data_IF_880774306296
#
_entry.id   IF_880774306296
#
_cell.length_a   1.000
_cell.length_b   1.000
_cell.length_c   1.000
_cell.angle_alpha   90.00
_cell.angle_beta   90.00
_cell.angle_gamma   90.00
#
_symmetry.space_group_name_H-M   'P 1'
#
loop_
_entity.id
_entity.type
_entity.pdbx_description
1 polymer ?
#
# COMPACT_ATOMS: atom_id res chain seq x y z
N UNK A 1 -9.73 0.51 17.39
CA UNK A 1 -10.12 0.41 16.04
C UNK A 1 -9.02 1.17 15.52
N UNK A 2 -8.05 1.10 14.71
CA UNK A 2 -7.16 1.72 14.14
C UNK A 2 -7.38 1.05 12.42
N UNK A 3 -8.06 1.61 11.77
CA UNK A 3 -8.11 1.64 10.56
C UNK A 3 -6.56 1.85 9.27
N UNK A 4 -5.13 0.81 9.95
CA UNK A 4 -4.36 1.24 9.42
C UNK A 4 -4.30 1.88 7.86
N UNK A 5 -3.49 2.85 7.42
CA UNK A 5 -3.44 3.46 6.06
C UNK A 5 -3.10 2.75 4.56
N UNK A 6 -3.20 2.70 3.63
CA UNK A 6 -3.21 1.65 2.95
C UNK A 6 -1.30 2.19 2.39
N UNK A 7 -0.46 1.72 2.34
CA UNK A 7 0.90 2.30 2.35
C UNK A 7 1.25 3.15 0.67
N UNK A 8 -0.11 2.70 0.04
CA UNK A 8 0.38 4.04 -1.20
C UNK A 8 0.13 5.41 -1.12
N UNK A 9 -0.79 5.60 0.38
CA UNK A 9 -1.15 7.20 0.75
C UNK A 9 0.51 7.72 1.11
N UNK A 10 1.13 7.11 1.75
CA UNK A 10 2.06 7.10 2.68
C UNK A 10 3.45 7.38 1.68
N UNK A 11 3.28 6.80 0.25
CA UNK A 11 4.63 6.95 -0.34
C UNK A 11 3.94 7.96 -1.21
N UNK A 12 2.65 8.57 -1.28
CA UNK A 12 2.20 10.11 -2.01
C UNK A 12 2.67 10.63 -1.13
N UNK A 13 2.81 10.75 0.23
CA UNK A 13 3.03 11.78 1.14
C UNK A 13 4.95 12.15 0.63
N UNK A 14 5.75 10.96 0.92
CA UNK A 14 7.10 11.23 0.02
C UNK A 14 7.60 11.71 -1.10
N UNK A 15 6.35 11.39 -1.96
CA UNK A 15 6.59 11.86 -3.25
C UNK A 15 6.59 13.77 -3.57
N UNK A 16 5.64 13.92 -2.55
CA UNK A 16 5.22 15.66 -2.54
C UNK A 16 6.49 16.08 -1.53
N UNK A 17 6.96 15.60 -0.49
CA UNK A 17 8.05 16.04 0.29
C UNK A 17 9.42 16.70 -0.17
N UNK A 18 9.40 15.31 -1.72
CA UNK A 18 10.88 15.76 -2.31
C UNK A 18 10.12 16.36 -3.93
N UNK A 19 8.97 16.68 -4.27
CA UNK A 19 8.73 17.45 -5.34
C UNK A 19 8.56 16.07 -6.34
N UNK A 20 8.90 15.57 -6.20
CA UNK A 20 8.82 14.00 -7.47
C UNK A 20 7.44 13.65 -8.09
N UNK A 21 7.25 13.61 -9.05
CA UNK A 21 6.18 13.24 -9.94
C UNK A 21 5.73 11.50 -10.51
N UNK A 22 4.88 11.40 -10.65
CA UNK A 22 4.59 9.92 -10.60
C UNK A 22 5.59 8.97 -11.50
N UNK A 23 6.18 9.82 -12.75
CA UNK A 23 6.43 8.97 -13.85
C UNK A 23 8.48 9.10 -13.24
N UNK A 24 8.73 10.19 -12.38
CA UNK A 24 10.44 10.43 -12.20
C UNK A 24 10.52 9.23 -10.99
N UNK A 25 9.20 9.15 -9.92
CA UNK A 25 8.79 8.28 -8.83
C UNK A 25 9.18 6.81 -9.50
N UNK A 26 8.22 6.44 -10.47
CA UNK A 26 8.01 5.22 -11.11
C UNK A 26 9.57 4.34 -11.58
N UNK A 27 10.41 5.65 -12.30
CA UNK A 27 12.25 5.29 -12.60
C UNK A 27 12.96 4.92 -10.97
N UNK A 28 12.81 5.71 -10.02
CA UNK A 28 13.49 5.52 -9.19
C UNK A 28 13.57 3.99 -8.57
N UNK A 29 11.94 4.17 -8.56
CA UNK A 29 11.42 2.89 -7.97
C UNK A 29 11.65 1.43 -8.63
N UNK A 30 11.91 1.95 -9.92
CA UNK A 30 12.75 0.53 -11.10
C UNK A 30 10.81 -0.22 -11.74
N UNK A 31 10.13 0.53 -11.37
CA UNK A 31 9.10 0.15 -11.88
C UNK A 31 8.14 0.53 -12.99
N UNK A 32 6.75 -0.17 -13.41
CA UNK A 32 5.72 0.66 -14.15
C UNK A 32 5.37 1.76 -13.74
N UNK A 33 5.06 2.97 -14.45
CA UNK A 33 4.26 4.67 -14.23
C UNK A 33 3.08 3.80 -13.89
N UNK A 34 2.10 2.61 -14.58
CA UNK A 34 1.30 2.12 -14.37
C UNK A 34 0.92 1.65 -12.93
N UNK A 35 2.03 0.58 -12.61
CA UNK A 35 2.34 -0.37 -11.50
C UNK A 35 2.37 0.78 -10.14
N UNK A 36 2.57 1.97 -10.16
CA UNK A 36 3.18 3.07 -9.26
C UNK A 36 1.71 3.87 -9.18
N UNK A 37 0.89 4.00 -10.12
CA UNK A 37 -0.35 4.47 -10.05
C UNK A 37 -1.61 4.01 -9.45
N UNK A 38 -1.20 2.49 -10.09
CA UNK A 38 -2.44 1.96 -9.51
C UNK A 38 -1.96 1.64 -7.80
N UNK A 39 -1.02 1.49 -6.95
CA UNK A 39 -0.62 1.50 -5.80
C UNK A 39 -0.61 2.79 -5.15
N UNK A 40 -0.37 4.41 -5.80
CA UNK A 40 -0.87 5.28 -4.56
C UNK A 40 -2.30 5.51 -5.12
N UNK A 41 -3.13 5.07 -5.70
CA UNK A 41 -4.64 4.84 -5.39
C UNK A 41 -5.37 3.30 -4.93
N UNK A 42 -4.07 3.03 -4.35
CA UNK A 42 -4.94 1.78 -3.39
C UNK A 42 -5.48 0.36 -4.26
N UNK A 43 -5.14 0.36 -5.28
CA UNK A 43 -5.85 -0.62 -6.28
C UNK A 43 -4.70 -1.93 -6.14
N UNK A 44 -3.60 -1.70 -5.51
CA UNK A 44 -2.55 -2.50 -5.17
C UNK A 44 -1.82 -2.11 -4.14
N UNK A 45 -0.90 -3.34 -3.61
CA UNK A 45 -0.62 -3.11 -2.11
C UNK A 45 1.15 -3.29 -2.69
N UNK A 46 2.08 -2.88 -1.96
CA UNK A 46 3.62 -3.29 -1.77
C UNK A 46 3.83 -4.35 -1.69
N UNK A 47 4.49 -4.99 -2.61
CA UNK A 47 5.50 -5.98 -2.34
C UNK A 47 6.89 -6.30 -2.45
N UNK A 48 7.15 -7.27 -1.89
CA UNK A 48 8.37 -7.52 -1.35
C UNK A 48 9.74 -6.47 -2.29
N UNK A 49 9.23 -6.85 -4.03
CA UNK A 49 10.49 -6.34 -4.59
C UNK A 49 10.26 -4.75 -4.81
N UNK A 50 8.81 -4.14 -4.57
CA UNK A 50 8.76 -2.69 -4.11
C UNK A 50 9.14 -2.15 -2.86
N UNK A 51 8.79 -3.08 -1.70
CA UNK A 51 9.68 -2.36 -0.34
C UNK A 51 11.16 -2.46 -0.08
N UNK A 52 12.00 -3.37 -1.12
CA UNK A 52 13.26 -3.19 -1.54
C UNK A 52 13.96 -1.72 -2.15
N UNK A 53 12.96 -1.74 -3.41
CA UNK A 53 12.83 -0.14 -4.12
C UNK A 53 13.22 0.98 -3.22
N UNK A 54 11.78 0.70 -2.19
CA UNK A 54 11.84 2.26 -1.10
C UNK A 54 12.77 1.93 -0.36
N UNK A 55 13.65 1.11 -0.22
CA UNK A 55 14.79 1.13 0.82
C UNK A 55 15.84 1.36 0.18
N UNK A 56 16.35 1.05 -0.96
CA UNK A 56 17.38 1.61 -1.50
C UNK A 56 16.85 3.45 -1.91
N UNK A 57 16.01 3.76 -2.10
CA UNK A 57 15.85 5.29 -2.53
C UNK A 57 15.70 5.53 -0.64
N UNK A 58 15.76 5.38 0.04
CA UNK A 58 16.09 5.92 1.24
C UNK A 58 14.48 6.33 1.73
N UNK A 59 13.38 5.82 1.41
CA UNK A 59 12.12 6.27 2.08
C UNK A 59 11.80 5.09 3.38
N UNK A 60 12.74 4.42 3.98
CA UNK A 60 12.21 3.52 5.02
C UNK A 60 12.81 2.16 4.36
N UNK A 61 12.55 1.46 5.49
CA UNK A 61 12.79 -0.22 5.47
C UNK A 61 11.88 -0.93 4.84
N UNK A 62 12.47 -1.96 4.22
CA UNK A 62 11.46 -2.80 3.37
C UNK A 62 10.99 -3.62 4.64
N UNK A 63 11.22 -3.94 5.37
CA UNK A 63 10.78 -4.81 6.94
C UNK A 63 9.84 -3.52 6.97
N UNK A 64 9.70 -2.19 7.14
CA UNK A 64 8.47 -1.24 7.68
C UNK A 64 7.47 -1.70 6.71
N UNK A 65 7.94 -1.47 5.42
CA UNK A 65 7.06 -1.55 4.25
C UNK A 65 5.61 -2.40 4.59
N UNK A 66 6.63 -3.82 4.28
CA UNK A 66 5.94 -5.42 4.70
C UNK A 66 5.43 -5.21 5.72
N UNK A 67 5.24 -4.95 7.22
CA UNK A 67 4.81 -4.59 8.17
C UNK A 67 3.54 -4.01 8.10
N UNK A 68 3.62 -2.97 7.48
CA UNK A 68 2.55 -1.46 6.81
C UNK A 68 1.48 -2.40 6.03
N UNK A 69 2.20 -3.18 5.10
CA UNK A 69 0.85 -3.98 4.55
C UNK A 69 0.27 -4.81 4.77
N UNK A 70 1.60 -5.85 5.43
CA UNK A 70 0.76 -7.11 6.47
C UNK A 70 -0.97 -6.16 7.51
N UNK A 71 -0.38 -5.24 7.96
CA UNK A 71 -1.17 -4.74 8.75
C UNK A 71 -2.53 -4.31 8.35
N UNK A 72 -2.64 -3.72 6.80
CA UNK A 72 -3.53 -2.69 6.05
C UNK A 72 -4.42 -4.04 5.60
N UNK A 73 -3.89 -4.89 5.03
CA UNK A 73 -4.34 -6.33 4.35
C UNK A 73 -5.24 -7.06 5.17
N UNK A 74 -4.47 -7.41 6.65
CA UNK A 74 -5.09 -8.05 7.82
C UNK A 74 -6.57 -6.85 8.69
N UNK A 75 -6.24 -5.82 8.29
CA UNK A 75 -7.67 -5.14 8.79
C UNK A 75 -8.81 -5.16 7.47
N UNK A 76 -8.49 -5.22 5.99
CA UNK A 76 -9.54 -5.31 5.51
C UNK A 76 -10.11 -6.79 5.58
N UNK A 77 -9.21 -7.70 5.65
CA UNK A 77 -9.83 -8.67 5.66
C UNK A 77 -10.57 -9.18 6.83
N UNK A 78 -10.31 -8.75 7.78
CA UNK A 78 -11.27 -8.87 8.96
C UNK A 78 -12.68 -7.76 8.97
N UNK A 79 -12.66 -6.62 8.18
CA UNK A 79 -13.90 -6.22 7.54
C UNK A 79 -15.08 -6.93 7.01
N UNK A 80 -14.18 -7.74 5.58
CA UNK A 80 -14.65 -8.79 4.65
C UNK A 80 -15.64 -10.03 5.40
N UNK A 81 -14.67 -10.35 6.29
CA UNK A 81 -15.35 -11.35 7.49
C UNK A 81 -16.34 -11.35 7.96
N UNK A 82 -16.00 -9.96 8.53
CA UNK A 82 -17.28 -9.23 10.02
C UNK A 82 -18.65 -9.11 8.62
N UNK A 83 -18.27 -8.64 7.63
CA UNK A 83 -19.79 -8.43 6.41
C UNK A 83 -20.10 -9.53 5.91
N UNK A 84 -18.99 -10.96 5.99
CA UNK A 84 -20.06 -11.79 5.05
C UNK A 84 -20.78 -12.82 6.31
N UNK A 85 -20.26 -12.66 8.06
CA UNK A 85 -20.75 -13.41 8.49
C UNK A 85 -22.53 -12.67 9.28
N UNK A 86 -22.59 -11.03 8.90
CA UNK A 86 -23.86 -10.33 9.09
C UNK A 86 -24.48 -10.54 7.48
N UNK A 87 -24.22 -10.92 6.58
CA UNK A 87 -25.22 -11.33 5.40
C UNK A 87 -25.77 -12.82 5.34
N UNK A 88 -24.76 -13.84 5.69
CA UNK A 88 -25.15 -15.06 6.33
C UNK A 88 -26.46 -15.43 7.32
N UNK A 89 -26.37 -14.58 8.29
CA UNK A 89 -26.98 -14.17 9.42
C UNK A 89 -28.61 -13.71 8.89
N UNK A 90 -28.34 -12.63 7.94
CA UNK A 90 -29.51 -12.50 7.30
C UNK A 90 -30.26 -13.12 6.48
N UNK A 91 -29.85 -14.03 5.90
CA UNK A 91 -30.55 -14.88 4.80
C UNK A 91 -30.88 -16.17 5.84
N UNK A 92 -30.72 -16.69 6.64
CA UNK A 92 -30.95 -17.85 7.54
C UNK A 92 -32.20 -17.50 8.58
#
# INVERSE_FOLDING_TARGET
>A
MLNPPHPGELIRESMDDVGWNVTETATHLGCERGTLSRLLNGRTGVSANMALALEEIGWGTAHHWMRMQASYELAQARRDRAADRRTGALRA
#
